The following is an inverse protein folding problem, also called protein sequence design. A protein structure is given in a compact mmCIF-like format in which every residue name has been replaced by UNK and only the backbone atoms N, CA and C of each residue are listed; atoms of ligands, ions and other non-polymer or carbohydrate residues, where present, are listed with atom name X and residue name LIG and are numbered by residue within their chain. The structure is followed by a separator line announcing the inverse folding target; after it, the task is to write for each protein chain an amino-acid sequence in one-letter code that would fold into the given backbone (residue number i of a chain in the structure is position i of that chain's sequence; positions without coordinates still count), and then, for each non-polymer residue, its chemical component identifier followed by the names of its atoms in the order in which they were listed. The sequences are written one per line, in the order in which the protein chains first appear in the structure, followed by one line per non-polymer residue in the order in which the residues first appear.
data_IF_062292041013
#
_entry.id   IF_062292041013
#
_cell.length_a   1.000
_cell.length_b   1.000
_cell.length_c   1.000
_cell.angle_alpha   90.00
_cell.angle_beta   90.00
_cell.angle_gamma   90.00
#
_symmetry.space_group_name_H-M   'P 1'
#
loop_
_entity.id
_entity.type
_entity.pdbx_description
1 polymer ?
#
# COMPACT_ATOMS: atom_id res chain seq x y z
N UNK A 1 21.61 41.86 5.93
CA UNK A 1 22.78 40.66 5.71
C UNK A 1 22.31 39.47 6.49
N UNK A 2 22.10 38.58 6.19
CA UNK A 2 21.66 37.05 6.61
C UNK A 2 21.10 36.57 7.66
N UNK A 3 20.30 35.54 7.98
CA UNK A 3 20.13 34.46 7.07
C UNK A 3 18.18 34.02 7.44
N UNK A 4 17.11 33.80 6.89
CA UNK A 4 16.02 32.99 7.06
C UNK A 4 16.57 31.30 7.25
N UNK A 5 16.46 30.67 8.28
CA UNK A 5 16.33 29.42 8.49
C UNK A 5 14.53 28.87 8.26
N UNK A 6 14.09 28.50 7.07
CA UNK A 6 12.80 27.91 7.05
C UNK A 6 13.34 26.32 6.81
N UNK A 7 12.94 25.49 7.84
CA UNK A 7 12.99 24.02 7.44
C UNK A 7 11.96 23.01 7.26
N UNK A 8 11.98 23.26 5.93
CA UNK A 8 11.11 22.62 4.91
C UNK A 8 11.07 21.27 5.43
N UNK A 9 10.14 20.89 6.46
CA UNK A 9 9.88 19.37 6.30
C UNK A 9 8.69 19.27 5.15
N UNK A 10 8.97 18.73 3.78
CA UNK A 10 8.21 18.57 2.68
C UNK A 10 7.70 16.90 2.76
N UNK A 11 5.67 17.42 3.47
CA UNK A 11 5.12 16.50 3.42
C UNK A 11 4.62 16.44 1.79
N UNK A 12 5.33 16.07 0.87
CA UNK A 12 4.17 16.30 -0.57
C UNK A 12 3.41 15.18 -0.92
N UNK A 13 2.45 15.40 -0.37
CA UNK A 13 0.85 14.75 -0.44
C UNK A 13 0.55 14.97 -1.91
N UNK A 14 1.30 14.47 -3.06
CA UNK A 14 1.35 14.64 -4.37
C UNK A 14 -0.45 13.64 -4.63
N UNK A 15 -1.59 14.15 -5.08
CA UNK A 15 -2.50 13.47 -5.52
C UNK A 15 -1.90 13.70 -7.17
N UNK A 16 -1.59 12.27 -7.35
CA UNK A 16 -1.67 12.22 -8.30
C UNK A 16 -2.82 11.78 -9.68
N UNK A 17 -2.69 12.90 -10.42
CA UNK A 17 -4.26 12.65 -11.73
C UNK A 17 -4.70 11.24 -11.80
N UNK A 18 -4.88 10.39 -11.82
CA UNK A 18 -5.38 8.87 -11.54
C UNK A 18 -5.63 8.33 -12.84
N UNK A 19 -4.66 8.72 -14.05
CA UNK A 19 -4.76 7.95 -15.18
C UNK A 19 -3.27 7.48 -15.47
N UNK A 20 -3.18 6.04 -15.24
CA UNK A 20 -1.87 5.30 -15.73
C UNK A 20 -1.22 4.17 -14.57
N UNK A 21 -1.75 4.40 -13.21
CA UNK A 21 -1.25 3.03 -12.51
C UNK A 21 -1.87 1.72 -12.89
N UNK A 22 -1.07 1.03 -13.83
CA UNK A 22 -1.37 -0.63 -13.91
C UNK A 22 -1.22 -1.30 -12.38
N UNK A 23 -1.63 -2.72 -12.72
CA UNK A 23 -1.51 -3.57 -11.61
C UNK A 23 -0.29 -4.38 -11.10
N UNK A 24 0.27 -4.22 -12.76
CA UNK A 24 2.24 -4.60 -13.21
C UNK A 24 3.12 -3.51 -12.32
N UNK A 25 2.59 -2.29 -12.74
CA UNK A 25 3.55 -0.81 -12.12
C UNK A 25 3.70 -0.95 -10.43
N UNK A 26 1.84 -1.18 -10.34
CA UNK A 26 2.02 -0.99 -8.55
C UNK A 26 2.84 -2.19 -7.94
N UNK A 27 2.55 -3.66 -8.49
CA UNK A 27 3.56 -4.67 -7.97
C UNK A 27 5.09 -4.21 -8.19
N UNK A 28 5.60 -4.03 -9.32
CA UNK A 28 6.73 -3.82 -9.47
C UNK A 28 7.59 -2.37 -8.79
N UNK A 29 6.48 -1.60 -8.32
CA UNK A 29 6.88 -0.20 -7.25
C UNK A 29 6.75 -0.97 -5.90
N UNK A 30 5.80 -1.47 -5.55
CA UNK A 30 5.89 -2.00 -4.23
C UNK A 30 7.11 -2.78 -3.39
N UNK A 31 7.47 -3.66 -5.04
CA UNK A 31 8.89 -4.72 -4.92
C UNK A 31 10.23 -4.17 -4.67
N UNK A 32 10.29 -2.89 -5.46
CA UNK A 32 11.41 -2.44 -5.61
C UNK A 32 11.56 -1.07 -4.54
N UNK A 33 10.24 -1.30 -4.12
CA UNK A 33 10.11 0.23 -3.02
C UNK A 33 10.26 1.42 -3.81
N UNK A 34 9.76 1.75 -4.34
CA UNK A 34 9.53 2.87 -5.27
C UNK A 34 7.73 3.27 -4.68
N UNK A 35 7.09 2.74 -5.01
CA UNK A 35 5.89 2.91 -3.87
C UNK A 35 5.88 2.35 -2.53
N UNK A 36 5.77 3.48 -1.22
CA UNK A 36 5.83 3.59 -0.24
C UNK A 36 4.79 2.72 0.14
N UNK A 37 3.30 3.39 -0.12
CA UNK A 37 2.25 3.12 0.40
C UNK A 37 1.18 3.45 -0.90
N UNK A 38 0.06 2.88 -0.93
CA UNK A 38 -1.23 3.05 -1.19
C UNK A 38 -2.41 3.11 -0.48
N UNK A 39 -3.10 3.63 -0.44
CA UNK A 39 -4.57 3.69 0.36
C UNK A 39 -5.86 4.05 -0.78
N UNK A 40 -6.54 2.77 -0.46
CA UNK A 40 -7.48 2.69 -1.16
C UNK A 40 -9.04 2.32 -0.80
N UNK A 41 -10.02 1.84 -1.82
CA UNK A 41 -11.41 1.35 -1.37
C UNK A 41 -11.57 0.07 -2.56
N UNK A 42 -11.95 -0.62 -1.91
CA UNK A 42 -12.69 -2.27 -3.15
C UNK A 42 -14.01 -1.45 -3.73
N UNK A 43 -14.71 -1.10 -4.92
CA UNK A 43 -15.53 -0.52 -4.97
C UNK A 43 -16.96 -1.29 -4.59
N UNK A 44 -18.00 -1.17 -4.26
CA UNK A 44 -19.47 -2.42 -3.81
C UNK A 44 -18.94 -2.74 -2.41
N UNK A 45 -17.82 -2.86 -2.16
CA UNK A 45 -17.50 -3.65 -0.56
C UNK A 45 -17.16 -2.40 0.83
N UNK A 46 -18.30 -2.19 1.37
CA UNK A 46 -18.44 -1.26 2.70
C UNK A 46 -17.08 -1.99 3.01
N UNK A 47 -17.33 -3.10 3.99
CA UNK A 47 -16.14 -3.96 4.71
C UNK A 47 -14.61 -3.41 4.15
N UNK A 48 -14.29 -2.75 2.99
CA UNK A 48 -13.23 -2.91 2.37
C UNK A 48 -13.20 -1.64 1.80
N UNK A 49 -13.73 -0.57 2.98
CA UNK A 49 -13.36 1.32 2.40
C UNK A 49 -12.31 1.95 2.70
N UNK A 50 -11.50 1.23 3.70
CA UNK A 50 -10.08 1.64 4.18
C UNK A 50 -8.41 0.88 3.89
N UNK A 51 -8.75 0.53 3.08
CA UNK A 51 -7.77 -0.47 3.04
C UNK A 51 -6.38 0.54 2.16
N UNK A 52 -4.96 0.00 2.99
CA UNK A 52 -3.61 0.39 2.65
C UNK A 52 -2.92 -0.89 2.54
N UNK A 53 -1.71 -0.99 1.76
CA UNK A 53 -0.89 -1.87 1.46
C UNK A 53 0.63 -0.68 1.63
N UNK A 54 1.55 -0.78 2.07
CA UNK A 54 2.64 -0.12 2.88
C UNK A 54 3.80 -0.90 3.08
N UNK A 55 4.54 -0.67 2.73
CA UNK A 55 6.60 -1.18 3.05
C UNK A 55 6.70 -0.16 4.29
N UNK A 56 7.31 -1.19 5.32
CA UNK A 56 7.81 -1.17 6.69
C UNK A 56 9.31 -1.51 6.60
N UNK A 57 10.12 -1.01 7.08
CA UNK A 57 11.74 -1.39 7.44
C UNK A 57 11.67 -1.34 8.91
N UNK A 58 12.20 -2.63 9.07
CA UNK A 58 12.22 -2.99 10.67
C UNK A 58 13.66 -3.21 10.96
N UNK A 59 14.39 -3.13 11.87
CA UNK A 59 15.64 -3.14 12.18
C UNK A 59 15.89 -4.62 13.55
N UNK A 60 16.39 -5.31 12.85
CA UNK A 60 16.14 -6.21 14.01
C UNK A 60 17.31 -6.07 15.16
N UNK A 61 17.71 -6.76 16.26
CA UNK A 61 18.38 -6.49 17.19
C UNK A 61 19.95 -6.95 16.44
N UNK A 62 20.30 -7.51 15.23
CA UNK A 62 21.50 -7.41 14.93
C UNK A 62 22.07 -6.57 14.27
N UNK A 63 21.41 -5.72 13.91
CA UNK A 63 21.47 -4.07 13.08
C UNK A 63 21.37 -4.60 11.62
N UNK A 64 20.50 -5.54 11.47
CA UNK A 64 20.27 -5.96 9.94
C UNK A 64 18.45 -5.50 9.61
N UNK A 65 18.73 -4.92 8.50
CA UNK A 65 17.15 -4.03 8.04
C UNK A 65 16.60 -5.15 7.63
N UNK A 66 15.30 -5.45 7.70
CA UNK A 66 13.82 -6.11 6.83
C UNK A 66 13.24 -5.64 6.67
N UNK A 67 12.99 -5.70 5.11
CA UNK A 67 11.59 -5.00 4.57
C UNK A 67 10.01 -5.89 4.66
N UNK A 68 9.29 -5.22 5.19
CA UNK A 68 7.87 -6.04 5.03
C UNK A 68 7.31 -5.55 4.22
N UNK A 69 6.25 -5.86 3.89
CA UNK A 69 4.66 -5.38 2.55
C UNK A 69 4.03 -5.87 3.50
N UNK A 70 2.96 -4.78 3.98
CA UNK A 70 2.21 -4.61 5.25
C UNK A 70 0.47 -4.57 4.71
N UNK A 71 -0.39 -5.38 4.47
CA UNK A 71 -1.64 -5.16 4.17
C UNK A 71 -2.74 -5.26 5.12
N UNK A 72 -3.43 -4.06 5.15
CA UNK A 72 -4.26 -3.54 6.19
C UNK A 72 -5.47 -3.42 5.18
N UNK A 73 -6.48 -4.47 5.24
CA UNK A 73 -8.23 -4.35 4.82
C UNK A 73 -8.82 -3.34 5.19
N UNK A 74 -9.15 -3.35 6.78
CA UNK A 74 -9.53 -2.60 7.66
C UNK A 74 -9.13 -1.45 8.28
N UNK A 75 -9.68 -0.90 8.92
CA UNK A 75 -9.45 0.54 9.07
C UNK A 75 -8.86 0.42 11.17
N UNK A 76 -9.65 -0.83 11.15
CA UNK A 76 -9.22 -1.12 12.99
C UNK A 76 -8.15 -2.20 12.70
N UNK A 77 -7.21 -2.32 12.10
CA UNK A 77 -5.78 -3.59 11.87
C UNK A 77 -6.55 -4.64 11.84
N UNK A 78 -7.70 -5.55 12.11
CA UNK A 78 -8.52 -6.66 12.30
C UNK A 78 -7.46 -7.66 11.72
N UNK A 79 -7.57 -7.30 10.04
CA UNK A 79 -7.59 -7.91 9.15
C UNK A 79 -6.15 -7.14 8.36
N UNK A 80 -4.89 -8.10 9.35
CA UNK A 80 -3.59 -7.07 8.39
C UNK A 80 -3.08 -8.88 7.97
N UNK A 81 -2.33 -8.58 7.04
CA UNK A 81 -1.53 -9.44 6.14
C UNK A 81 -0.01 -8.89 6.14
N UNK A 82 1.22 -9.42 6.47
CA UNK A 82 2.42 -9.29 5.74
C UNK A 82 3.14 -10.06 5.14
N UNK A 83 3.93 -9.54 4.19
CA UNK A 83 4.82 -10.53 3.53
C UNK A 83 6.10 -9.70 3.77
N UNK A 84 7.21 -10.76 3.73
CA UNK A 84 8.89 -10.39 3.78
C UNK A 84 9.29 -10.14 2.55
N UNK A 85 10.10 -8.98 2.46
CA UNK A 85 10.32 -8.35 1.08
C UNK A 85 9.57 -8.08 -0.05
N UNK A 86 8.66 -9.15 -0.77
CA UNK A 86 8.23 -9.45 -1.60
C UNK A 86 6.75 -9.43 -1.55
N UNK A 87 5.59 -8.80 -2.56
CA UNK A 87 4.27 -9.05 -2.27
C UNK A 87 3.91 -10.25 -2.63
N UNK A 88 3.27 -11.11 -2.24
CA UNK A 88 2.72 -12.49 -2.77
C UNK A 88 1.50 -12.62 -3.50
N UNK A 89 1.25 -12.14 -5.03
CA UNK A 89 0.27 -12.00 -5.76
C UNK A 89 -0.79 -13.31 -5.60
N UNK A 90 -0.46 -14.54 -5.37
CA UNK A 90 -1.37 -15.52 -5.55
C UNK A 90 -2.06 -15.55 -3.97
N UNK A 91 -1.77 -14.94 -2.86
CA UNK A 91 -2.13 -14.38 -1.76
C UNK A 91 -3.48 -14.22 -1.54
N UNK A 92 -4.86 -14.66 -1.91
CA UNK A 92 -6.22 -14.13 -1.42
C UNK A 92 -6.64 -13.08 -0.13
N UNK A 93 -6.41 -11.89 -0.71
CA UNK A 93 -6.65 -11.44 0.70
C UNK A 93 -8.57 -10.77 0.72
N UNK A 94 -9.04 -11.05 -0.27
CA UNK A 94 -10.07 -9.95 -0.02
C UNK A 94 -11.46 -11.58 0.03
N UNK A 95 -11.79 -11.39 1.31
CA UNK A 95 -13.21 -12.43 1.86
C UNK A 95 -14.27 -12.22 1.01
N UNK A 96 -15.27 -12.11 0.17
CA UNK A 96 -16.50 -12.25 -0.08
C UNK A 96 -17.69 -12.86 0.10
N UNK A 97 -17.67 -13.50 0.91
CA UNK A 97 -18.84 -14.32 1.95
C UNK A 97 -18.42 -15.57 1.01
N UNK A 98 -19.67 -15.61 0.60
CA UNK A 98 -20.23 -16.82 -0.49
C UNK A 98 -19.55 -16.71 -1.70
N UNK A 99 -19.03 -15.68 -2.26
CA UNK A 99 -18.20 -15.67 -3.65
C UNK A 99 -16.81 -15.83 -3.17
N UNK A 100 -16.44 -16.73 -2.03
CA UNK A 100 -15.03 -17.15 -1.23
C UNK A 100 -13.71 -15.82 -1.72
N UNK A 101 -12.61 -16.01 -1.65
CA UNK A 101 -11.96 -15.11 -1.66
C UNK A 101 -10.95 -14.92 -2.52
N UNK A 102 -10.43 -13.98 -3.07
CA UNK A 102 -9.86 -12.86 -4.04
C UNK A 102 -8.59 -12.66 -3.61
N UNK A 103 -7.38 -12.55 -5.06
CA UNK A 103 -6.52 -11.63 -5.14
C UNK A 103 -6.39 -10.40 -5.37
N UNK A 104 -5.10 -9.36 -4.87
CA UNK A 104 -5.42 -8.03 -5.38
C UNK A 104 -5.80 -7.86 -6.91
N UNK A 105 -4.47 -8.90 -7.76
CA UNK A 105 -5.12 -8.88 -8.91
C UNK A 105 -6.40 -9.03 -9.55
N UNK A 106 -7.23 -9.70 -9.11
CA UNK A 106 -8.87 -10.33 -9.41
C UNK A 106 -8.94 -9.12 -9.02
N UNK A 107 -8.94 -8.26 -8.04
CA UNK A 107 -9.88 -7.13 -7.18
C UNK A 107 -9.52 -6.25 -8.34
N UNK A 108 -8.19 -6.11 -8.39
CA UNK A 108 -7.76 -4.40 -9.22
C UNK A 108 -8.61 -3.78 -10.33
N UNK A 109 -9.65 -3.99 -11.28
CA UNK A 109 -10.23 -3.68 -11.45
C UNK A 109 -11.85 -2.42 -10.91
N UNK A 110 -11.84 -3.11 -9.60
CA UNK A 110 -12.25 -3.06 -8.62
C UNK A 110 -12.18 -1.86 -7.48
N UNK A 111 -10.64 -1.43 -7.74
CA UNK A 111 -10.09 -0.74 -7.07
C UNK A 111 -9.85 1.01 -7.28
N UNK A 112 -10.31 1.64 -5.92
CA UNK A 112 -10.27 2.89 -6.66
C UNK A 112 -9.34 3.33 -5.53
N UNK A 113 -8.19 4.21 -5.26
CA UNK A 113 -6.87 4.20 -5.33
C UNK A 113 -7.29 6.24 -4.52
N UNK A 114 -6.91 6.25 -3.85
CA UNK A 114 -7.01 7.67 -2.68
C UNK A 114 -5.84 8.39 -2.95
N UNK A 115 -4.47 7.50 -2.52
CA UNK A 115 -3.43 8.40 -1.86
C UNK A 115 -2.16 6.90 -2.62
N UNK A 116 -1.26 7.63 -2.55
CA UNK A 116 0.04 7.19 -3.24
C UNK A 116 1.18 7.81 -2.66
N UNK A 117 1.97 6.78 -1.95
CA UNK A 117 3.24 7.64 -1.57
C UNK A 117 4.08 6.98 -2.20
N UNK A 118 5.31 7.70 -2.77
CA UNK A 118 6.50 7.20 -3.26
C UNK A 118 7.73 7.82 -2.63
N UNK A 119 8.50 7.10 -2.91
CA UNK A 119 10.14 7.47 -2.70
C UNK A 119 10.91 8.51 -3.28
#
# INVERSE_FOLDING_TARGET
MERFIETNFGVVGVKPNMEGLTYEKFIVGLNNGSILEISFEILGYAHYKKCKIYRKDDVLSNGKIISLIKVNLVDDGSEEVSFYNVFNETHKLFYMGRKGSFTLKQMWNKIKIHDIITK
#
